data_IF_871973530136
#
_entry.id   IF_871973530136
#
_cell.length_a   1.000
_cell.length_b   1.000
_cell.length_c   1.000
_cell.angle_alpha   90.00
_cell.angle_beta   90.00
_cell.angle_gamma   90.00
#
_symmetry.space_group_name_H-M   'P 1'
#
loop_
_entity.id
_entity.type
_entity.pdbx_description
1 polymer ?
#
# COMPACT_ATOMS: atom_id res chain seq x y z
N UNK A 1 -18.12 -45.18 -45.09
CA UNK A 1 -17.50 -46.51 -45.17
C UNK A 1 -17.37 -46.65 -43.49
N UNK A 2 -18.85 -46.56 -42.60
CA UNK A 2 -19.42 -47.53 -42.04
C UNK A 2 -18.47 -48.98 -41.66
N UNK A 3 -19.19 -49.30 -40.48
CA UNK A 3 -20.04 -50.01 -40.14
C UNK A 3 -19.91 -50.47 -38.34
N UNK A 4 -21.31 -50.27 -37.77
CA UNK A 4 -21.49 -50.96 -36.86
C UNK A 4 -21.38 -51.99 -36.71
N UNK A 5 -21.18 -52.89 -35.80
CA UNK A 5 -21.82 -54.50 -35.20
C UNK A 5 -22.42 -54.61 -33.88
N UNK A 6 -23.85 -54.52 -34.42
CA UNK A 6 -24.79 -55.25 -33.37
C UNK A 6 -24.44 -57.07 -32.90
N UNK A 7 -24.11 -56.94 -31.83
CA UNK A 7 -24.40 -58.68 -31.70
C UNK A 7 -24.64 -59.01 -29.99
N UNK A 8 -25.75 -59.17 -29.48
CA UNK A 8 -26.89 -60.38 -29.60
C UNK A 8 -26.91 -60.69 -27.67
N UNK A 9 -27.89 -60.40 -27.68
CA UNK A 9 -27.94 -61.34 -26.22
C UNK A 9 -28.78 -62.57 -26.20
N UNK A 10 -27.76 -62.87 -25.10
CA UNK A 10 -28.09 -64.55 -25.13
C UNK A 10 -27.79 -64.41 -23.84
N UNK A 11 -29.53 -64.90 -22.89
CA UNK A 11 -29.68 -65.62 -21.97
C UNK A 11 -29.63 -66.56 -21.45
N UNK A 12 -28.54 -67.13 -20.64
CA UNK A 12 -28.82 -68.46 -20.08
C UNK A 12 -28.96 -68.89 -18.78
N UNK A 13 -29.70 -68.95 -18.46
CA UNK A 13 -30.11 -69.06 -16.60
C UNK A 13 -29.93 -70.60 -16.71
N UNK A 14 -28.89 -70.66 -15.89
CA UNK A 14 -28.80 -72.25 -14.81
C UNK A 14 -28.73 -71.72 -13.40
N UNK A 15 -29.60 -71.95 -12.50
CA UNK A 15 -30.53 -72.12 -11.12
C UNK A 15 -29.39 -73.51 -10.76
N UNK A 16 -28.73 -73.63 -9.39
CA UNK A 16 -28.89 -74.74 -8.77
C UNK A 16 -27.94 -74.09 -7.21
N UNK A 17 -27.84 -73.52 -6.10
CA UNK A 17 -28.62 -73.98 -4.92
C UNK A 17 -27.82 -74.60 -4.10
N UNK A 18 -28.20 -73.70 -2.97
CA UNK A 18 -27.84 -74.10 -1.54
C UNK A 18 -26.33 -74.20 -1.21
N UNK A 19 -25.63 -73.48 -0.35
CA UNK A 19 -25.54 -73.51 1.08
C UNK A 19 -25.42 -72.51 2.22
N UNK A 20 -25.87 -72.04 2.80
CA UNK A 20 -26.05 -70.94 4.47
C UNK A 20 -25.13 -70.46 4.95
N UNK A 21 -24.56 -68.86 4.15
CA UNK A 21 -23.93 -68.42 5.42
C UNK A 21 -24.10 -66.69 4.97
N UNK A 22 -25.15 -66.27 6.49
CA UNK A 22 -25.70 -64.98 5.82
C UNK A 22 -24.65 -64.11 6.29
N UNK A 23 -23.74 -63.76 5.49
CA UNK A 23 -22.78 -62.40 5.29
C UNK A 23 -23.98 -61.48 5.19
N UNK A 24 -24.09 -60.60 6.65
CA UNK A 24 -24.84 -59.42 7.44
C UNK A 24 -24.25 -58.75 6.84
N UNK A 25 -23.59 -57.92 5.49
CA UNK A 25 -22.85 -57.03 5.20
C UNK A 25 -23.52 -55.49 5.76
N UNK A 26 -23.25 -55.43 7.22
CA UNK A 26 -23.77 -53.85 7.80
C UNK A 26 -23.40 -52.90 6.97
N UNK A 27 -23.61 -52.22 5.74
CA UNK A 27 -23.67 -50.93 5.54
C UNK A 27 -23.73 -50.02 6.65
N UNK A 28 -22.78 -49.40 7.35
CA UNK A 28 -22.54 -48.47 8.59
C UNK A 28 -22.64 -47.45 7.86
N UNK A 29 -23.65 -46.83 6.79
CA UNK A 29 -23.69 -45.67 6.19
C UNK A 29 -24.19 -45.23 7.80
N UNK A 30 -22.98 -44.34 7.64
CA UNK A 30 -22.64 -43.15 9.12
C UNK A 30 -22.98 -41.98 8.33
N UNK A 31 -24.87 -41.89 8.00
CA UNK A 31 -25.66 -40.96 7.51
C UNK A 31 -25.13 -39.80 8.66
N UNK A 32 -24.13 -38.47 8.08
CA UNK A 32 -23.19 -37.63 8.80
C UNK A 32 -24.81 -36.64 8.65
N UNK A 33 -24.96 -36.76 9.98
CA UNK A 33 -26.16 -35.52 10.26
C UNK A 33 -26.13 -34.36 9.38
N UNK A 34 -26.92 -34.00 8.66
CA UNK A 34 -26.72 -32.16 7.90
C UNK A 34 -26.66 -31.48 9.52
N UNK A 35 -25.46 -30.60 8.85
CA UNK A 35 -25.31 -29.47 9.62
C UNK A 35 -25.27 -28.33 9.01
N UNK A 36 -26.46 -27.58 9.57
CA UNK A 36 -26.36 -25.99 8.25
C UNK A 36 -25.68 -25.38 9.33
N UNK A 37 -24.68 -24.11 9.12
CA UNK A 37 -24.00 -23.18 10.24
C UNK A 37 -25.12 -21.65 10.07
N UNK A 38 -25.23 -21.04 11.15
CA UNK A 38 -26.58 -20.76 11.18
C UNK A 38 -25.61 -19.25 11.99
N UNK A 39 -26.47 -17.98 12.24
CA UNK A 39 -26.20 -16.89 12.70
C UNK A 39 -24.58 -16.24 11.72
N UNK A 40 -24.53 -16.13 10.52
CA UNK A 40 -23.46 -15.64 9.41
C UNK A 40 -23.52 -14.39 9.94
N UNK A 41 -22.33 -13.78 10.77
CA UNK A 41 -22.35 -12.44 10.72
C UNK A 41 -21.19 -11.68 10.06
N UNK A 42 -21.27 -11.10 9.16
CA UNK A 42 -20.31 -9.97 8.08
C UNK A 42 -20.04 -8.53 8.54
N UNK A 43 -18.73 -8.05 9.20
CA UNK A 43 -18.32 -7.05 9.17
C UNK A 43 -16.97 -6.49 8.16
N UNK A 44 -17.40 -5.35 7.69
CA UNK A 44 -16.17 -5.15 6.39
C UNK A 44 -15.57 -3.65 7.17
N UNK A 45 -14.40 -3.92 7.40
CA UNK A 45 -13.58 -2.52 7.62
C UNK A 45 -12.64 -2.24 6.45
N UNK A 46 -12.66 -0.77 6.11
CA UNK A 46 -12.17 0.01 4.50
C UNK A 46 -10.75 -0.17 5.63
N UNK A 47 -9.76 0.22 5.20
CA UNK A 47 -7.95 0.48 5.41
C UNK A 47 -8.26 1.95 5.27
N UNK A 48 -7.81 2.78 6.50
CA UNK A 48 -7.27 4.56 6.64
C UNK A 48 -8.83 5.17 6.58
N UNK A 49 -9.50 3.95 6.59
CA UNK A 49 -11.35 5.60 6.45
C UNK A 49 -11.23 5.82 7.66
N UNK A 50 -12.10 7.26 7.68
CA UNK A 50 -12.59 7.98 9.23
C UNK A 50 -13.64 9.08 8.07
N UNK A 51 -14.03 10.02 8.81
CA UNK A 51 -14.86 10.89 9.38
C UNK A 51 -14.96 11.60 7.67
N UNK A 52 -13.62 12.11 7.12
CA UNK A 52 -13.83 12.54 6.11
C UNK A 52 -13.52 11.43 4.75
N UNK A 53 -12.64 10.71 4.96
CA UNK A 53 -12.23 9.50 3.95
C UNK A 53 -13.11 7.76 4.39
N UNK A 54 -14.46 8.14 4.13
CA UNK A 54 -15.22 7.05 4.68
C UNK A 54 -15.07 5.86 3.80
N UNK A 55 -14.57 5.99 3.08
CA UNK A 55 -13.86 4.78 1.43
C UNK A 55 -12.73 4.43 1.49
N UNK A 56 -12.24 4.92 2.55
CA UNK A 56 -10.40 4.53 2.39
C UNK A 56 -9.32 6.00 2.17
N UNK A 57 -8.43 5.68 2.22
CA UNK A 57 -7.66 6.29 1.45
C UNK A 57 -6.53 6.60 0.30
N UNK A 58 -7.97 5.28 -0.42
CA UNK A 58 -6.89 4.88 -1.95
C UNK A 58 -5.95 3.93 -2.18
N UNK A 59 -5.69 3.40 -1.22
CA UNK A 59 -4.96 1.95 -0.39
C UNK A 59 -5.76 0.71 -1.70
N UNK A 60 -7.60 0.62 -1.58
CA UNK A 60 -7.80 -0.31 -2.08
C UNK A 60 -8.09 -1.50 -0.76
N UNK A 61 -7.46 -1.65 0.21
CA UNK A 61 -7.36 -2.58 1.15
C UNK A 61 -8.49 -2.27 1.77
N UNK A 62 -9.66 -3.80 2.39
CA UNK A 62 -10.50 -3.95 2.87
C UNK A 62 -10.01 -5.54 3.85
N UNK A 63 -10.60 -5.68 4.99
CA UNK A 63 -10.43 -6.27 6.26
C UNK A 63 -11.63 -6.98 5.83
N UNK A 64 -11.82 -8.07 6.21
CA UNK A 64 -13.51 -8.75 6.43
C UNK A 64 -13.55 -9.70 7.24
N UNK A 65 -14.41 -9.54 8.69
CA UNK A 65 -14.64 -10.45 9.57
C UNK A 65 -15.60 -11.48 9.12
N UNK A 66 -16.02 -12.52 9.37
CA UNK A 66 -16.97 -13.62 9.18
C UNK A 66 -16.84 -13.95 10.37
N UNK A 67 -18.03 -14.82 10.98
CA UNK A 67 -18.44 -15.63 12.01
C UNK A 67 -19.70 -16.48 11.85
N UNK A 68 -19.90 -17.41 11.91
CA UNK A 68 -20.75 -18.07 11.97
C UNK A 68 -21.09 -19.51 13.17
N UNK A 69 -22.14 -19.76 13.78
CA UNK A 69 -22.09 -21.14 14.60
C UNK A 69 -21.94 -22.48 13.71
N UNK A 70 -21.35 -23.64 14.05
CA UNK A 70 -21.27 -24.55 13.02
C UNK A 70 -20.47 -24.31 11.98
N UNK A 71 -19.73 -23.54 11.88
CA UNK A 71 -18.89 -23.74 10.86
C UNK A 71 -17.67 -23.73 10.43
N UNK A 72 -16.82 -24.57 9.94
CA UNK A 72 -15.81 -25.18 10.04
C UNK A 72 -14.62 -23.69 8.67
N UNK A 73 -15.03 -23.61 7.95
CA UNK A 73 -14.10 -22.86 7.02
C UNK A 73 -15.27 -22.07 6.30
N UNK A 74 -14.85 -20.43 5.93
CA UNK A 74 -15.49 -19.75 5.33
C UNK A 74 -14.50 -19.04 3.81
N UNK A 75 -15.72 -19.00 3.04
CA UNK A 75 -15.55 -18.58 1.27
C UNK A 75 -15.82 -16.75 1.59
N UNK A 76 -14.79 -16.42 0.49
CA UNK A 76 -14.93 -14.46 0.21
C UNK A 76 -14.60 -14.91 -1.21
N UNK A 77 -16.32 -14.13 -1.90
CA UNK A 77 -16.29 -14.19 -3.21
C UNK A 77 -16.69 -12.47 -3.57
N UNK A 78 -16.02 -12.00 -4.73
CA UNK A 78 -15.84 -11.01 -5.16
C UNK A 78 -16.81 -10.01 -5.72
N UNK A 79 -18.51 -9.86 -6.24
CA UNK A 79 -19.18 -9.41 -7.22
C UNK A 79 -19.53 -10.60 -7.89
N UNK A 80 -18.95 -10.71 -9.16
CA UNK A 80 -19.82 -12.09 -10.10
C UNK A 80 -18.52 -13.34 -10.06
N UNK A 81 -17.43 -13.10 -9.06
CA UNK A 81 -16.57 -13.85 -9.54
C UNK A 81 -16.93 -15.56 -8.49
N UNK A 82 -16.56 -16.33 -9.36
CA UNK A 82 -17.06 -17.66 -8.70
C UNK A 82 -16.06 -18.33 -7.58
N UNK A 83 -14.69 -17.67 -8.12
CA UNK A 83 -13.92 -18.18 -7.15
C UNK A 83 -13.75 -18.14 -6.21
N UNK A 84 -13.16 -18.94 -4.89
CA UNK A 84 -13.96 -18.25 -3.40
C UNK A 84 -12.29 -18.16 -2.92
N UNK A 85 -11.77 -16.95 -1.84
CA UNK A 85 -10.91 -17.00 -1.12
C UNK A 85 -10.98 -17.69 0.31
N UNK A 86 -10.65 -18.66 0.55
CA UNK A 86 -10.65 -19.71 1.50
C UNK A 86 -10.19 -19.09 3.00
N UNK A 87 -11.07 -19.44 3.71
CA UNK A 87 -10.41 -18.83 5.69
C UNK A 87 -11.15 -20.01 6.61
N UNK A 88 -10.29 -20.39 7.88
CA UNK A 88 -10.80 -21.37 8.47
C UNK A 88 -10.93 -20.54 9.88
N UNK A 89 -10.87 -18.82 9.97
CA UNK A 89 -11.02 -17.80 10.99
C UNK A 89 -12.04 -17.41 10.54
N UNK A 90 -12.24 -17.00 9.26
CA UNK A 90 -13.02 -15.97 8.70
C UNK A 90 -12.89 -14.93 8.51
N UNK A 91 -11.40 -14.72 8.37
CA UNK A 91 -10.79 -13.06 8.41
C UNK A 91 -10.11 -13.17 6.79
N UNK A 92 -10.30 -12.02 6.20
CA UNK A 92 -10.14 -11.87 4.46
C UNK A 92 -9.36 -10.56 4.19
N UNK A 93 -8.30 -10.45 4.13
CA UNK A 93 -7.64 -9.13 3.54
C UNK A 93 -7.08 -9.34 1.87
N UNK A 94 -8.45 -8.36 1.57
CA UNK A 94 -8.47 -8.12 0.31
C UNK A 94 -8.19 -6.72 -0.40
N UNK A 95 -7.63 -6.17 -1.81
CA UNK A 95 -6.95 -4.99 -2.29
C UNK A 95 -7.69 -5.15 -3.64
N UNK A 96 -8.72 -4.15 -3.87
CA UNK A 96 -9.53 -3.50 -5.08
C UNK A 96 -8.12 -2.74 -5.73
N UNK A 97 -8.21 -3.23 -7.25
CA UNK A 97 -7.36 -2.60 -8.02
C UNK A 97 -8.42 -1.59 -8.77
N UNK A 98 -9.47 -1.48 -9.29
CA UNK A 98 -10.07 -0.69 -9.99
C UNK A 98 -10.24 0.90 -9.79
N UNK A 99 -9.50 1.24 -10.67
CA UNK A 99 -9.39 3.37 -9.82
C UNK A 99 -10.49 3.97 -9.74
N UNK A 100 -10.57 4.85 -8.69
CA UNK A 100 -11.99 5.62 -8.29
C UNK A 100 -12.71 4.79 -6.90
N UNK A 101 -13.90 5.44 -6.92
CA UNK A 101 -14.52 4.87 -6.19
C UNK A 101 -15.63 3.90 -6.87
N UNK A 102 -16.05 2.71 -6.29
CA UNK A 102 -16.70 1.99 -6.47
C UNK A 102 -17.56 1.15 -5.88
N UNK A 103 -18.85 0.61 -6.22
CA UNK A 103 -19.14 -0.27 -4.82
C UNK A 103 -18.90 -1.92 -5.18
N UNK A 104 -18.40 -2.80 -4.31
CA UNK A 104 -18.35 -4.04 -4.31
C UNK A 104 -19.31 -4.57 -3.45
N UNK A 105 -19.67 -6.02 -4.52
CA UNK A 105 -20.36 -6.76 -3.60
C UNK A 105 -19.93 -7.78 -2.89
N UNK A 106 -19.29 -8.49 -1.32
CA UNK A 106 -18.71 -9.10 -1.31
C UNK A 106 -19.83 -10.28 -0.38
N UNK A 107 -19.79 -11.23 -1.17
CA UNK A 107 -20.42 -13.29 -0.89
C UNK A 107 -19.24 -13.59 0.00
N UNK A 108 -20.28 -14.16 1.09
CA UNK A 108 -19.70 -14.54 2.19
C UNK A 108 -20.41 -15.64 2.15
N UNK A 109 -19.42 -16.65 2.69
CA UNK A 109 -19.97 -18.22 2.83
C UNK A 109 -19.64 -18.65 3.92
N UNK A 110 -20.08 -19.59 4.48
CA UNK A 110 -19.91 -20.42 5.89
C UNK A 110 -20.26 -21.91 5.91
N UNK A 111 -19.44 -22.52 6.00
CA UNK A 111 -19.49 -24.21 5.46
C UNK A 111 -19.12 -25.02 7.24
N UNK A 112 -20.46 -25.83 6.95
CA UNK A 112 -20.19 -26.70 8.02
C UNK A 112 -19.22 -28.00 7.67
N UNK A 113 -18.86 -28.75 8.54
CA UNK A 113 -17.90 -30.35 8.40
C UNK A 113 -18.87 -30.36 7.83
N UNK A 114 -20.15 -30.87 7.23
CA UNK A 114 -20.51 -31.79 6.54
C UNK A 114 -20.65 -31.37 4.55
N UNK A 115 -20.07 -30.06 4.50
CA UNK A 115 -20.09 -29.19 3.49
C UNK A 115 -21.25 -28.15 2.85
N UNK A 116 -22.31 -28.35 4.13
CA UNK A 116 -23.49 -27.39 3.94
C UNK A 116 -22.86 -25.85 3.93
N UNK A 117 -23.80 -25.11 3.41
CA UNK A 117 -23.32 -23.54 3.98
C UNK A 117 -24.54 -22.46 3.64
N UNK A 118 -24.13 -21.22 4.08
CA UNK A 118 -24.97 -20.21 4.64
C UNK A 118 -24.24 -18.97 3.75
N UNK A 119 -25.23 -18.43 2.94
CA UNK A 119 -23.99 -16.78 2.59
C UNK A 119 -24.87 -15.46 2.73
N UNK A 120 -23.82 -14.58 3.17
CA UNK A 120 -24.52 -13.54 3.14
C UNK A 120 -23.71 -12.62 2.63
N UNK A 121 -24.64 -11.73 1.60
CA UNK A 121 -23.72 -10.31 0.66
C UNK A 121 -23.55 -9.24 1.65
N UNK A 122 -22.38 -8.05 1.62
CA UNK A 122 -22.15 -6.81 2.04
C UNK A 122 -22.26 -6.26 0.78
N UNK A 123 -22.65 -5.28 0.61
CA UNK A 123 -21.91 -3.82 -0.30
C UNK A 123 -20.82 -3.35 0.59
N UNK A 124 -19.78 -2.90 -0.38
CA UNK A 124 -18.65 -2.06 0.27
C UNK A 124 -18.19 -0.99 -1.27
N UNK A 125 -17.98 0.09 -0.63
CA UNK A 125 -17.88 1.60 -1.26
C UNK A 125 -16.25 1.46 -1.11
N UNK A 126 -15.30 1.50 -1.97
CA UNK A 126 -14.27 1.77 -1.77
C UNK A 126 -13.63 2.06 -2.74
N UNK A 127 -12.84 3.52 -2.13
CA UNK A 127 -11.69 4.00 -2.77
C UNK A 127 -10.47 3.84 -3.39
N UNK A 128 -10.07 3.34 -4.83
CA UNK A 128 -8.50 2.87 -5.11
C UNK A 128 -7.93 4.34 -5.80
N UNK A 129 -6.88 4.67 -5.26
CA UNK A 129 -6.19 5.97 -5.94
C UNK A 129 -5.68 5.58 -6.79
N UNK A 130 -5.11 6.21 -8.03
CA UNK A 130 -4.89 5.35 -9.06
C UNK A 130 -3.10 5.15 -9.35
N UNK A 131 -2.48 5.42 -8.02
CA UNK A 131 -1.29 5.43 -7.31
C UNK A 131 -0.28 4.69 -6.70
N UNK A 132 -0.22 3.70 -7.97
CA UNK A 132 0.91 2.83 -7.37
C UNK A 132 1.75 4.11 -7.50
N UNK A 133 2.02 3.87 -6.61
CA UNK A 133 3.44 4.87 -6.74
C UNK A 133 5.07 4.52 -6.62
N UNK A 134 5.28 4.56 -8.18
CA UNK A 134 6.55 4.41 -8.66
C UNK A 134 7.35 4.96 -8.51
N UNK A 135 8.20 4.70 -7.56
CA UNK A 135 9.55 5.10 -7.07
C UNK A 135 10.47 5.65 -8.24
N UNK A 136 10.78 6.97 -8.75
CA UNK A 136 10.95 7.55 -9.58
C UNK A 136 12.09 8.31 -9.27
N UNK A 137 12.89 8.73 -8.11
CA UNK A 137 13.95 9.19 -7.47
C UNK A 137 13.96 9.01 -5.58
N UNK A 138 14.73 8.84 -5.40
CA UNK A 138 15.25 9.01 -3.71
C UNK A 138 16.75 9.13 -3.73
N UNK A 139 17.25 9.66 -1.96
CA UNK A 139 17.96 9.09 -1.54
C UNK A 139 18.13 9.33 0.04
N UNK A 140 18.05 7.71 0.54
CA UNK A 140 17.83 7.22 1.86
C UNK A 140 19.30 7.59 2.60
N UNK A 141 20.16 8.71 2.28
CA UNK A 141 21.51 8.62 3.04
C UNK A 141 22.09 7.50 3.95
N UNK A 142 22.26 6.13 3.33
CA UNK A 142 23.03 5.28 3.39
C UNK A 142 24.49 5.17 3.45
N UNK A 143 25.01 6.23 2.90
CA UNK A 143 26.65 6.70 3.05
C UNK A 143 27.44 7.74 3.47
N UNK A 144 27.86 7.58 4.30
CA UNK A 144 28.44 8.59 5.43
C UNK A 144 29.56 9.18 4.77
N UNK A 145 29.24 10.68 5.05
CA UNK A 145 30.61 11.90 4.59
C UNK A 145 29.36 12.76 4.21
N UNK A 146 30.00 13.50 2.96
CA UNK A 146 29.58 14.54 1.88
C UNK A 146 28.19 14.10 1.46
N UNK A 147 27.25 14.96 1.18
CA UNK A 147 26.31 14.54 0.54
C UNK A 147 26.56 14.72 -0.91
N UNK A 148 25.75 13.62 -1.56
CA UNK A 148 26.00 13.09 -2.69
C UNK A 148 25.88 14.28 -3.79
N UNK A 149 26.78 14.13 -4.36
CA UNK A 149 26.90 15.35 -5.61
C UNK A 149 26.05 14.84 -6.74
N UNK A 150 25.56 13.32 -6.80
CA UNK A 150 25.09 12.56 -8.19
C UNK A 150 23.55 13.45 -7.95
N UNK A 151 23.17 13.25 -6.09
CA UNK A 151 21.76 13.99 -6.12
C UNK A 151 21.19 15.10 -6.25
N UNK A 152 22.41 15.70 -5.41
CA UNK A 152 22.48 17.27 -5.12
C UNK A 152 23.36 18.49 -5.04
N UNK A 153 22.72 19.32 -5.40
CA UNK A 153 23.44 20.37 -5.94
C UNK A 153 23.48 21.70 -4.26
N UNK A 154 24.22 21.94 -3.53
CA UNK A 154 24.87 23.23 -2.91
C UNK A 154 24.78 24.38 -3.19
N UNK A 155 23.82 25.43 -2.82
CA UNK A 155 24.02 26.38 -3.25
C UNK A 155 24.82 26.94 -2.00
N UNK A 156 25.53 28.22 -2.76
CA UNK A 156 26.91 28.66 -2.48
C UNK A 156 26.66 30.56 -2.31
N UNK A 157 26.18 30.67 -3.64
CA UNK A 157 26.19 31.80 -4.16
C UNK A 157 24.53 32.81 -3.97
N UNK A 158 25.21 33.34 -2.84
CA UNK A 158 23.91 34.51 -2.19
C UNK A 158 23.40 35.38 -3.84
N UNK A 159 22.03 35.56 -4.02
CA UNK A 159 21.54 36.14 -4.77
C UNK A 159 21.26 37.46 -4.96
N UNK A 160 21.48 38.15 -3.67
CA UNK A 160 21.24 39.38 -3.34
C UNK A 160 22.28 40.17 -2.83
N UNK A 161 23.48 40.55 -3.76
CA UNK A 161 24.42 41.03 -3.23
C UNK A 161 25.25 40.41 -1.92
N UNK A 162 25.81 39.37 -2.50
CA UNK A 162 26.03 38.25 -0.57
C UNK A 162 24.94 38.25 0.31
N UNK A 163 23.89 38.45 -0.18
CA UNK A 163 22.87 38.12 1.13
C UNK A 163 21.76 37.44 0.49
N UNK A 164 21.33 36.25 1.00
CA UNK A 164 20.01 36.06 1.08
C UNK A 164 18.63 36.85 1.16
N UNK A 165 17.57 36.09 0.35
CA UNK A 165 16.11 37.35 0.47
C UNK A 165 15.90 36.45 1.89
N UNK A 166 14.99 38.05 2.26
CA UNK A 166 13.84 37.77 3.27
C UNK A 166 14.90 38.38 4.28
N UNK A 167 15.77 38.86 4.26
CA UNK A 167 16.93 39.19 5.18
C UNK A 167 17.44 37.92 6.29
N UNK A 168 17.61 37.18 5.75
CA UNK A 168 18.36 36.10 6.13
C UNK A 168 20.09 36.29 6.65
N UNK A 169 20.31 35.87 7.75
CA UNK A 169 21.25 36.46 8.22
C UNK A 169 23.13 35.18 8.32
N UNK A 170 22.68 34.17 7.62
CA UNK A 170 23.34 33.39 6.97
C UNK A 170 24.10 33.30 5.81
N UNK A 171 25.29 32.98 5.33
CA UNK A 171 25.94 32.01 4.46
C UNK A 171 25.42 30.80 4.77
N UNK A 172 25.09 29.97 3.15
CA UNK A 172 24.96 28.78 2.98
C UNK A 172 26.41 28.64 2.00
N UNK A 173 27.11 27.49 2.99
CA UNK A 173 28.03 27.21 2.29
C UNK A 173 27.91 25.19 1.63
N UNK A 174 29.26 24.99 1.31
CA UNK A 174 29.49 23.62 1.27
C UNK A 174 30.17 22.76 1.96
N UNK A 175 30.37 22.81 3.30
CA UNK A 175 31.54 22.45 4.13
C UNK A 175 31.00 21.31 4.83
N UNK A 176 31.13 19.95 4.95
CA UNK A 176 30.78 19.32 6.11
C UNK A 176 30.27 19.48 7.44
N UNK A 177 30.75 20.78 8.01
CA UNK A 177 30.12 21.30 9.11
C UNK A 177 28.98 22.12 8.96
N UNK A 178 28.59 22.05 7.61
CA UNK A 178 26.85 22.32 7.14
C UNK A 178 25.80 21.38 6.89
N UNK A 179 26.66 20.61 6.37
CA UNK A 179 25.93 19.61 5.43
C UNK A 179 26.68 17.93 5.07
N UNK A 180 26.08 17.05 5.91
CA UNK A 180 26.65 15.54 5.72
C UNK A 180 26.01 14.40 6.21
N UNK A 181 25.84 13.47 5.81
CA UNK A 181 25.17 12.15 5.81
C UNK A 181 26.40 11.53 6.93
N UNK A 182 25.28 10.60 7.90
CA UNK A 182 25.97 9.97 9.19
C UNK A 182 24.77 9.32 9.55
N UNK A 183 25.15 7.97 10.28
CA UNK A 183 23.87 7.28 11.41
C UNK A 183 22.41 6.90 9.95
N UNK A 184 22.52 6.93 8.51
CA UNK A 184 21.49 7.19 7.84
C UNK A 184 20.54 7.70 7.69
N UNK A 185 20.62 9.28 7.98
CA UNK A 185 20.32 10.42 7.97
C UNK A 185 21.43 11.79 7.45
N UNK A 186 20.47 12.50 6.63
CA UNK A 186 21.44 13.51 6.20
C UNK A 186 20.97 14.46 7.40
N UNK A 187 22.29 15.39 7.86
CA UNK A 187 22.13 16.51 8.63
C UNK A 187 22.53 17.63 7.80
N UNK A 188 21.74 18.91 8.32
CA UNK A 188 22.03 20.21 7.48
C UNK A 188 21.98 21.08 9.40
N UNK A 189 23.33 21.65 9.28
CA UNK A 189 23.49 22.12 10.48
C UNK A 189 23.69 23.59 10.08
N UNK A 190 22.97 24.75 11.21
CA UNK A 190 23.17 26.04 10.93
C UNK A 190 24.29 26.50 12.25
N UNK A 191 25.21 26.74 12.32
CA UNK A 191 26.36 27.01 12.80
C UNK A 191 26.05 28.72 13.12
N UNK A 192 26.33 29.00 14.62
CA UNK A 192 27.04 30.39 14.69
C UNK A 192 28.22 30.99 14.82
N UNK A 193 28.54 31.15 13.63
CA UNK A 193 30.54 31.87 13.18
C UNK A 193 30.14 32.78 12.37
N UNK A 194 31.11 33.40 12.15
CA UNK A 194 31.75 34.43 11.29
C UNK A 194 32.11 34.00 10.10
N UNK A 195 31.80 34.31 9.21
CA UNK A 195 32.12 33.27 7.80
C UNK A 195 31.89 35.03 6.91
N UNK A 196 33.30 34.95 5.88
CA UNK A 196 33.09 36.05 5.01
C UNK A 196 33.14 35.22 3.64
N UNK A 197 32.21 35.68 2.46
CA UNK A 197 31.79 35.01 0.81
C UNK A 197 31.11 36.53 0.57
N UNK A 198 31.46 36.25 -0.70
CA UNK A 198 31.00 37.22 -1.70
C UNK A 198 30.82 38.52 -1.30
N UNK A 199 32.37 39.13 -0.44
CA UNK A 199 32.11 40.17 -0.19
C UNK A 199 31.35 40.76 1.18
N UNK A 200 30.75 40.17 2.16
CA UNK A 200 30.09 40.09 3.06
C UNK A 200 30.79 39.34 4.28
N UNK A 201 30.28 39.80 5.40
CA UNK A 201 30.37 38.79 6.61
C UNK A 201 28.91 38.39 6.64
N UNK A 202 28.91 37.61 7.42
CA UNK A 202 27.60 37.09 8.41
C UNK A 202 28.04 36.07 9.43
N UNK A 203 27.35 36.02 10.32
CA UNK A 203 27.22 35.81 11.98
C UNK A 203 27.00 34.45 11.89
N UNK A 204 25.92 33.67 10.59
CA UNK A 204 25.81 32.26 10.99
C UNK A 204 26.18 31.88 9.38
N UNK A 205 26.51 30.39 9.63
CA UNK A 205 26.50 29.60 8.17
C UNK A 205 25.32 28.66 8.23
N UNK A 206 25.10 27.87 7.17
CA UNK A 206 24.24 26.85 7.05
C UNK A 206 24.51 25.98 5.76
N UNK A 207 23.16 24.87 5.64
CA UNK A 207 23.58 24.78 4.25
C UNK A 207 21.97 24.97 3.52
N UNK A 208 21.76 24.95 1.92
CA UNK A 208 20.64 24.63 0.89
C UNK A 208 21.14 23.88 -0.19
N UNK A 209 20.08 23.16 -0.09
CA UNK A 209 20.34 22.28 -0.95
C UNK A 209 19.41 21.87 -2.25
N UNK A 210 19.82 21.90 -3.30
CA UNK A 210 18.72 21.29 -4.50
C UNK A 210 19.08 20.08 -5.34
N UNK A 211 17.78 19.34 -5.69
CA UNK A 211 17.67 17.98 -5.82
C UNK A 211 18.54 18.29 -7.37
N UNK A 212 19.07 17.66 -7.99
CA UNK A 212 19.75 17.38 -9.60
C UNK A 212 18.38 16.70 -10.33
N UNK A 213 17.00 16.22 -9.57
CA UNK A 213 16.03 15.55 -10.29
C UNK A 213 15.33 16.79 -10.48
N UNK A 214 14.45 16.84 -11.16
CA UNK A 214 12.95 18.01 -11.16
C UNK A 214 12.15 17.12 -11.97
N UNK A 215 10.62 16.93 -11.54
CA UNK A 215 9.79 16.26 -12.39
C UNK A 215 8.70 17.24 -12.16
N UNK A 216 7.15 16.66 -13.03
CA UNK A 216 6.28 17.34 -12.54
C UNK A 216 5.07 16.23 -12.53
N UNK A 217 4.00 16.17 -11.70
CA UNK A 217 3.54 15.77 -10.80
C UNK A 217 4.14 14.90 -10.03
N UNK A 218 3.18 14.27 -8.99
CA UNK A 218 3.60 12.96 -8.25
C UNK A 218 3.25 13.15 -6.87
N UNK A 219 4.34 12.33 -5.88
CA UNK A 219 4.43 12.57 -4.35
C UNK A 219 5.65 12.74 -4.14
N UNK A 220 5.68 13.58 -3.02
CA UNK A 220 6.99 13.77 -2.39
C UNK A 220 6.80 13.47 -0.76
N UNK A 221 7.70 12.40 -0.13
CA UNK A 221 7.82 12.00 0.85
C UNK A 221 9.18 12.72 1.42
N UNK A 222 9.47 13.03 2.83
CA UNK A 222 10.42 13.68 3.12
C UNK A 222 10.00 12.85 4.82
N UNK A 223 11.36 11.90 5.26
CA UNK A 223 11.35 11.84 6.90
C UNK A 223 11.90 13.25 7.91
N UNK A 224 11.89 13.72 8.42
CA UNK A 224 12.97 14.77 8.85
C UNK A 224 12.25 14.69 10.20
N UNK A 225 13.18 15.21 11.17
CA UNK A 225 13.24 15.88 12.54
C UNK A 225 13.87 17.81 12.64
N UNK A 226 12.81 18.26 12.75
CA UNK A 226 13.43 19.92 12.60
C UNK A 226 14.22 20.09 14.21
N UNK A 227 14.85 21.34 13.53
CA UNK A 227 15.52 21.88 14.69
C UNK A 227 15.25 22.36 15.50
N UNK A 228 15.57 22.80 16.99
CA UNK A 228 14.80 23.83 18.12
C UNK A 228 16.07 24.48 18.08
N UNK A 229 15.22 26.26 17.97
CA UNK A 229 16.12 27.41 18.93
C UNK A 229 15.23 28.21 18.09
N UNK A 230 15.27 29.80 19.00
CA UNK A 230 14.72 30.88 18.10
C UNK A 230 15.94 31.46 17.01
N UNK A 231 15.17 31.75 15.95
CA UNK A 231 15.75 31.93 14.39
C UNK A 231 16.07 30.77 13.52
N UNK A 232 16.11 29.79 14.28
CA UNK A 232 15.65 28.52 13.10
C UNK A 232 14.53 28.70 12.24
N UNK A 233 15.03 28.86 10.66
CA UNK A 233 13.86 28.53 10.18
C UNK A 233 14.13 27.47 9.07
N UNK A 234 13.91 26.39 9.62
CA UNK A 234 14.13 25.02 8.49
C UNK A 234 12.58 25.13 7.69
N UNK A 235 13.13 24.65 6.40
CA UNK A 235 12.27 24.93 4.73
C UNK A 235 12.66 22.91 4.02
N UNK A 236 11.54 22.37 4.23
CA UNK A 236 11.22 21.77 3.07
C UNK A 236 10.59 22.12 1.60
N UNK A 237 10.82 22.78 0.53
CA UNK A 237 10.02 22.85 -0.30
C UNK A 237 10.66 23.21 -1.67
N UNK A 238 9.34 23.29 -3.26
CA UNK A 238 9.84 23.30 -4.37
C UNK A 238 9.56 24.22 -4.84
N UNK A 239 10.07 25.25 -5.75
CA UNK A 239 10.29 25.92 -7.27
C UNK A 239 10.42 25.30 -8.55
N UNK A 240 10.01 26.41 -9.23
CA UNK A 240 9.73 25.51 -10.76
C UNK A 240 10.98 25.89 -11.18
N UNK A 241 11.49 24.70 -12.41
CA UNK A 241 12.70 24.44 -12.76
C UNK A 241 13.01 25.40 -13.64
N UNK A 242 11.83 26.42 -14.52
CA UNK A 242 12.04 27.30 -15.01
C UNK A 242 12.41 28.81 -14.54
N UNK A 243 12.37 28.77 -13.02
CA UNK A 243 13.08 30.30 -12.30
C UNK A 243 13.79 30.68 -12.87
N UNK A 244 14.66 30.61 -13.98
CA UNK A 244 15.87 31.53 -14.71
C UNK A 244 15.37 32.17 -15.81
N UNK A 245 14.24 31.49 -15.81
CA UNK A 245 13.69 32.33 -17.38
C UNK A 245 12.09 33.33 -17.14
N UNK A 246 11.41 32.53 -16.16
CA UNK A 246 10.04 33.58 -15.71
C UNK A 246 10.19 34.25 -14.52
N UNK A 247 11.28 34.06 -13.71
CA UNK A 247 11.02 34.58 -12.22
C UNK A 247 10.36 33.57 -11.50
N UNK A 248 10.77 34.59 -10.00
CA UNK A 248 9.72 33.97 -8.85
C UNK A 248 8.81 35.59 -9.09
N UNK A 249 7.58 35.23 -8.34
CA UNK A 249 6.78 34.10 -7.92
C UNK A 249 6.29 33.75 -8.89
N UNK A 250 6.51 33.98 -10.38
CA UNK A 250 5.77 33.38 -12.02
C UNK A 250 5.80 31.86 -11.94
N UNK A 251 7.27 31.72 -11.04
CA UNK A 251 7.36 29.91 -11.50
C UNK A 251 7.39 29.41 -10.44
N UNK A 252 6.19 29.74 -9.61
CA UNK A 252 5.52 28.95 -8.84
C UNK A 252 6.34 28.39 -7.65
N UNK A 253 6.13 28.48 -6.31
CA UNK A 253 6.79 27.69 -5.17
C UNK A 253 5.83 26.60 -3.98
N UNK A 254 6.11 26.09 -3.70
CA UNK A 254 5.37 24.66 -2.95
C UNK A 254 6.36 24.70 -1.53
N UNK A 255 5.58 25.42 -0.36
CA UNK A 255 6.22 24.85 0.71
C UNK A 255 5.33 24.58 1.87
#
# INVERSE_FOLDING_TARGET
MMHWIIGLLIIASISCGGNNEADTFSYTDVDKEMVLPTNLSVSVEVMGSDEDNPNGVGTGEVQILASANDAVTYGLAVDAETEEIIATDGKFNYTFKEEGSHDYNLRVMAYSNTGHSIQLTKTVRVFVDSYEAKLVWSDEFDVDGAVSKENWKMETFAPNNGSWWNGELQHYTNRLDNAYVSEGTLKIAAKKEQFSSQGTTKEYTSARLNSLFTFTYGRVEVRAKLPKGHGTWPAIWMLGSNIETVGWPACGEID
#
